data_IF_775569367507
#
_entry.id   IF_775569367507
#
_cell.length_a   1.000
_cell.length_b   1.000
_cell.length_c   1.000
_cell.angle_alpha   90.00
_cell.angle_beta   90.00
_cell.angle_gamma   90.00
#
_symmetry.space_group_name_H-M   'P 1'
#
loop_
_entity.id
_entity.type
_entity.pdbx_description
1 polymer ?
#
# COMPACT_ATOMS: atom_id res chain seq x y z
N UNK A 1 -21.46 14.39 -12.83
CA UNK A 1 -20.20 14.51 -12.16
C UNK A 1 -19.30 13.21 -12.61
N UNK A 2 -18.07 13.15 -13.07
CA UNK A 2 -17.37 11.66 -13.36
C UNK A 2 -16.98 10.78 -12.09
N UNK A 3 -17.14 9.91 -11.87
CA UNK A 3 -16.73 9.45 -10.52
C UNK A 3 -15.16 8.91 -11.11
N UNK A 4 -14.33 8.48 -10.30
CA UNK A 4 -12.74 8.38 -10.46
C UNK A 4 -12.07 7.54 -8.99
N UNK A 5 -11.78 6.67 -9.15
CA UNK A 5 -10.61 5.89 -8.40
C UNK A 5 -9.43 6.07 -8.96
N UNK A 6 -8.48 5.75 -8.03
CA UNK A 6 -6.55 5.19 -8.63
C UNK A 6 -6.00 4.43 -7.84
N UNK A 7 -5.68 3.32 -8.57
CA UNK A 7 -5.40 2.46 -7.79
C UNK A 7 -3.42 2.32 -8.24
N UNK A 8 -2.77 2.39 -6.73
CA UNK A 8 -1.36 2.21 -6.64
C UNK A 8 -1.19 0.78 -6.72
N UNK A 9 -0.52 0.24 -7.42
CA UNK A 9 0.25 -1.09 -7.13
C UNK A 9 1.76 -1.19 -7.32
N UNK A 10 2.48 -1.86 -6.34
CA UNK A 10 4.22 -1.85 -6.41
C UNK A 10 4.47 -3.49 -6.41
N UNK A 11 5.75 -4.11 -6.91
CA UNK A 11 5.98 -5.29 -6.89
C UNK A 11 7.33 -5.42 -6.87
N UNK A 12 8.05 -6.07 -6.64
CA UNK A 12 9.80 -6.36 -7.09
C UNK A 12 9.39 -7.21 -8.87
N UNK A 13 10.75 -7.12 -8.38
CA UNK A 13 11.28 -7.53 -10.31
C UNK A 13 10.52 -9.05 -10.27
N UNK A 14 10.60 -9.66 -9.52
CA UNK A 14 10.08 -11.32 -9.46
C UNK A 14 8.84 -11.14 -9.27
N UNK A 15 8.19 -10.38 -8.91
CA UNK A 15 6.46 -10.27 -8.52
C UNK A 15 6.24 -11.29 -7.26
N UNK A 16 7.53 -11.85 -6.72
CA UNK A 16 7.04 -12.43 -5.46
C UNK A 16 6.81 -11.99 -4.29
N UNK A 17 7.34 -10.70 -4.28
CA UNK A 17 6.31 -9.66 -3.27
C UNK A 17 6.05 -8.94 -3.81
N UNK A 18 4.81 -8.13 -3.53
CA UNK A 18 3.64 -7.18 -3.73
C UNK A 18 3.69 -6.22 -2.77
N UNK A 19 3.73 -4.92 -2.98
CA UNK A 19 3.21 -4.50 -1.95
C UNK A 19 1.78 -4.45 -1.48
N UNK A 20 1.25 -3.64 -0.40
CA UNK A 20 -0.45 -3.35 0.12
C UNK A 20 -1.03 -2.72 -0.77
N UNK A 21 -2.10 -3.14 -2.12
CA UNK A 21 -2.45 -1.88 -2.74
C UNK A 21 -2.85 -0.63 -2.45
N UNK A 22 -3.02 0.72 -2.86
CA UNK A 22 -3.18 1.92 -2.51
C UNK A 22 -4.26 2.19 -2.96
N UNK A 23 -5.24 2.60 -2.87
CA UNK A 23 -6.66 3.38 -3.49
C UNK A 23 -6.82 4.86 -2.93
N UNK A 24 -6.84 5.61 -3.95
CA UNK A 24 -6.59 7.07 -3.68
C UNK A 24 -8.43 6.99 -4.22
N UNK A 25 -9.30 7.57 -3.15
CA UNK A 25 -10.71 7.79 -3.46
C UNK A 25 -10.88 10.03 -3.24
N UNK A 26 -11.98 9.92 -3.83
CA UNK A 26 -12.44 11.46 -3.53
C UNK A 26 -12.82 11.67 -2.05
N UNK A 27 -13.43 11.17 -1.33
CA UNK A 27 -14.05 11.64 -0.07
C UNK A 27 -12.92 10.72 1.09
N UNK A 28 -12.92 11.70 2.11
CA UNK A 28 -11.89 11.72 2.92
C UNK A 28 -12.47 10.03 3.80
N UNK A 29 -13.89 10.22 3.73
CA UNK A 29 -14.23 9.03 4.83
C UNK A 29 -15.53 8.26 3.87
N UNK A 30 -15.24 7.59 2.91
CA UNK A 30 -16.52 7.30 1.78
C UNK A 30 -17.49 6.57 2.59
N UNK A 31 -18.83 6.94 2.15
CA UNK A 31 -20.04 6.10 2.96
C UNK A 31 -19.78 4.68 2.46
N UNK A 32 -19.40 3.98 1.63
CA UNK A 32 -19.13 2.31 1.88
C UNK A 32 -18.14 2.15 2.83
N UNK A 33 -17.50 2.60 3.47
CA UNK A 33 -16.55 2.19 4.47
C UNK A 33 -17.19 3.05 5.84
N UNK A 34 -18.13 2.92 5.77
CA UNK A 34 -19.08 3.22 7.45
C UNK A 34 -19.11 2.56 8.20
N UNK A 35 -18.39 1.97 9.10
CA UNK A 35 -18.23 1.07 10.26
C UNK A 35 -17.43 0.17 10.08
N UNK A 36 -16.78 0.63 9.06
CA UNK A 36 -15.27 -0.51 8.45
C UNK A 36 -13.98 0.47 9.39
N UNK A 37 -13.24 -0.46 9.68
CA UNK A 37 -11.63 0.13 10.57
C UNK A 37 -10.99 0.12 9.33
N UNK A 38 -10.34 1.46 8.99
CA UNK A 38 -9.20 1.42 7.97
C UNK A 38 -8.26 0.15 7.89
N UNK A 39 -7.92 -0.61 9.34
CA UNK A 39 -6.76 -1.51 9.45
C UNK A 39 -7.22 -2.91 8.68
N UNK A 40 -8.67 -2.90 8.95
CA UNK A 40 -9.56 -4.15 8.17
C UNK A 40 -9.84 -3.81 6.67
N UNK A 41 -9.57 -2.74 6.13
CA UNK A 41 -9.60 -3.00 4.76
C UNK A 41 -8.29 -3.51 4.17
N UNK A 42 -8.53 -4.23 2.99
CA UNK A 42 -7.61 -5.12 2.00
C UNK A 42 -6.88 -4.44 1.46
N UNK A 43 -6.99 -2.50 1.19
CA UNK A 43 -5.89 -1.39 0.94
C UNK A 43 -5.56 -0.96 1.96
N UNK A 44 -4.51 0.17 1.56
CA UNK A 44 -4.29 1.58 2.21
C UNK A 44 -5.10 2.06 1.12
N UNK A 45 -5.88 3.23 2.13
CA UNK A 45 -6.70 4.11 1.29
C UNK A 45 -6.43 5.85 2.08
N UNK A 46 -6.31 6.58 0.67
CA UNK A 46 -5.98 7.43 0.52
C UNK A 46 -7.07 8.47 0.07
N UNK A 47 -7.07 9.74 0.26
CA UNK A 47 -7.82 10.95 0.05
C UNK A 47 -7.57 11.80 -0.72
N UNK A 48 -7.99 12.26 -2.18
CA UNK A 48 -7.49 13.56 -3.08
C UNK A 48 -9.03 13.93 -4.04
N UNK A 49 -9.16 15.61 -3.90
CA UNK A 49 -10.60 15.61 -4.65
C UNK A 49 -10.86 15.51 -5.76
N UNK A 50 -9.93 15.19 -6.74
CA UNK A 50 -9.73 14.52 -8.04
C UNK A 50 -9.89 13.45 -7.75
N UNK A 51 -9.33 12.65 -6.82
CA UNK A 51 -8.69 11.02 -6.97
C UNK A 51 -7.78 10.75 -7.53
N UNK A 52 -6.61 11.69 -8.23
CA UNK A 52 -5.56 11.47 -8.97
C UNK A 52 -3.90 11.12 -7.88
N UNK A 53 -2.99 10.59 -7.86
CA UNK A 53 -2.31 10.40 -7.01
C UNK A 53 -1.25 11.82 -8.02
N UNK A 54 -0.79 12.02 -6.65
CA UNK A 54 -0.05 13.59 -6.55
C UNK A 54 1.53 13.14 -5.73
N UNK A 55 2.50 14.29 -5.69
CA UNK A 55 3.39 14.24 -4.98
C UNK A 55 3.48 13.81 -3.39
N UNK A 56 2.83 15.04 -3.27
CA UNK A 56 1.98 15.00 -1.29
C UNK A 56 2.00 13.23 -0.83
N UNK A 57 0.66 13.06 -1.82
CA UNK A 57 -0.18 11.53 -1.73
C UNK A 57 1.18 10.44 -1.61
N UNK A 58 2.10 10.38 -3.02
CA UNK A 58 2.81 9.25 -3.21
C UNK A 58 4.17 9.22 -2.25
N UNK A 59 4.41 10.61 -2.03
CA UNK A 59 5.75 11.07 -0.80
C UNK A 59 5.19 10.29 0.54
N UNK A 60 4.22 10.89 1.01
CA UNK A 60 3.19 9.50 2.10
C UNK A 60 2.91 8.42 2.15
N UNK A 61 3.01 7.88 0.48
CA UNK A 61 2.58 6.09 0.73
C UNK A 61 3.83 5.65 0.48
N UNK A 62 4.83 6.20 -0.13
CA UNK A 62 6.41 5.81 0.02
C UNK A 62 6.47 5.81 1.17
N UNK A 63 6.64 6.52 2.30
CA UNK A 63 7.25 6.26 3.81
C UNK A 63 6.09 5.79 4.53
N UNK A 64 5.02 5.94 4.48
CA UNK A 64 3.83 5.25 5.40
C UNK A 64 4.03 3.94 4.88
N UNK A 65 3.83 3.47 3.53
CA UNK A 65 3.46 2.16 3.22
C UNK A 65 4.65 1.62 2.72
N UNK A 66 5.38 1.92 1.93
CA UNK A 66 6.19 1.12 1.27
C UNK A 66 7.87 0.62 1.82
N UNK A 67 8.15 1.65 2.57
CA UNK A 67 9.19 1.75 3.25
C UNK A 67 8.94 0.33 4.15
N UNK A 68 7.84 0.75 5.19
CA UNK A 68 7.93 -0.35 6.38
C UNK A 68 7.76 -1.70 5.51
N UNK A 69 6.80 -1.73 4.72
CA UNK A 69 6.62 -3.34 4.32
C UNK A 69 7.77 -3.87 3.26
N UNK A 70 8.31 -2.66 2.58
CA UNK A 70 9.77 -3.65 2.04
C UNK A 70 10.89 -4.20 2.86
N UNK A 71 11.20 -2.78 3.92
CA UNK A 71 11.90 -3.34 5.41
C UNK A 71 11.53 -5.09 5.78
N UNK A 72 10.08 -5.01 6.17
CA UNK A 72 9.81 -5.99 6.60
C UNK A 72 9.87 -7.42 6.00
N UNK A 73 9.87 -6.94 4.25
CA UNK A 73 10.30 -8.38 3.43
C UNK A 73 11.56 -8.99 3.85
N UNK A 74 12.23 -7.61 3.36
CA UNK A 74 14.39 -7.61 3.62
C UNK A 74 14.68 -8.67 4.47
N UNK A 75 14.23 -8.39 6.02
CA UNK A 75 14.15 -8.98 6.95
C UNK A 75 13.85 -10.47 7.22
N UNK A 76 12.78 -10.98 6.43
CA UNK A 76 12.11 -12.07 6.00
C UNK A 76 13.42 -12.63 5.57
N UNK A 77 13.51 -12.31 4.24
CA UNK A 77 14.17 -12.97 3.10
C UNK A 77 15.72 -13.01 3.47
N UNK A 78 16.22 -12.38 4.48
CA UNK A 78 17.22 -12.46 5.04
C UNK A 78 17.42 -13.63 6.12
N UNK A 79 16.58 -13.86 6.62
CA UNK A 79 16.25 -14.85 8.23
C UNK A 79 16.41 -15.80 7.27
N UNK A 80 15.44 -15.97 6.49
CA UNK A 80 15.17 -17.42 5.59
C UNK A 80 16.45 -17.93 5.06
N UNK A 81 17.44 -16.98 4.21
CA UNK A 81 18.22 -17.25 3.76
C UNK A 81 19.85 -17.65 4.97
N UNK A 82 19.70 -17.34 6.02
CA UNK A 82 20.50 -17.83 7.16
C UNK A 82 19.97 -19.47 7.42
N UNK A 83 18.79 -19.56 7.92
CA UNK A 83 18.06 -20.74 8.27
C UNK A 83 18.69 -22.20 7.41
N UNK A 84 18.91 -21.70 5.95
CA UNK A 84 19.19 -22.46 4.73
C UNK A 84 20.81 -22.72 4.57
N UNK A 85 21.51 -21.40 5.29
CA UNK A 85 23.01 -21.83 4.96
C UNK A 85 23.55 -22.79 6.44
N UNK A 86 23.09 -22.74 7.18
CA UNK A 86 23.27 -22.70 8.79
C UNK A 86 22.46 -24.49 9.34
N UNK A 87 21.70 -25.06 8.30
CA UNK A 87 21.18 -26.29 8.50
C UNK A 87 21.65 -27.15 7.63
#
# INVERSE_FOLDING_TARGET
MKDRVTILGCANASGSHRVKLTLVGKSKKPRCFKNISKTALPVHYMHQEGAWMNYSLFSEWFHDCFVPEVKKNLKKTKTQKRDFIDG
#
